data_IF_169928809847
#
_entry.id   IF_169928809847
#
_cell.length_a   1.000
_cell.length_b   1.000
_cell.length_c   1.000
_cell.angle_alpha   90.00
_cell.angle_beta   90.00
_cell.angle_gamma   90.00
#
_symmetry.space_group_name_H-M   'P 1'
#
loop_
_entity.id
_entity.type
_entity.pdbx_description
1 polymer ?
#
# COMPACT_ATOMS: atom_id res chain seq x y z
N UNK A 1 -20.46 -30.42 -30.36
CA UNK A 1 -19.90 -31.27 -29.52
C UNK A 1 -18.73 -30.19 -30.37
N UNK A 2 -18.18 -28.92 -29.84
CA UNK A 2 -16.77 -27.64 -30.59
C UNK A 2 -16.39 -27.93 -29.52
N UNK A 3 -14.89 -28.05 -30.57
CA UNK A 3 -13.48 -28.22 -30.24
C UNK A 3 -13.07 -26.61 -30.23
N UNK A 4 -12.09 -26.05 -29.63
CA UNK A 4 -11.08 -25.17 -29.77
C UNK A 4 -9.84 -25.32 -30.05
N UNK A 5 -9.41 -25.64 -31.10
CA UNK A 5 -7.38 -25.73 -30.79
C UNK A 5 -6.99 -24.32 -30.81
N UNK A 6 -5.81 -23.60 -30.28
CA UNK A 6 -5.49 -22.79 -30.27
C UNK A 6 -3.90 -22.98 -30.56
N UNK A 7 -2.70 -23.14 -31.65
CA UNK A 7 -1.64 -22.76 -31.50
C UNK A 7 -1.46 -21.52 -31.50
N UNK A 8 -0.44 -21.86 -30.57
CA UNK A 8 0.59 -20.23 -30.00
C UNK A 8 2.03 -20.77 -30.56
N UNK A 9 2.69 -19.71 -31.16
CA UNK A 9 4.04 -19.64 -31.37
C UNK A 9 5.26 -19.63 -30.58
N UNK A 10 6.14 -20.80 -31.00
CA UNK A 10 7.20 -21.04 -29.34
C UNK A 10 7.71 -19.70 -29.47
N UNK A 11 7.12 -19.44 -27.77
CA UNK A 11 7.41 -18.04 -27.29
C UNK A 11 8.76 -18.39 -26.37
N UNK A 12 10.15 -17.97 -26.87
CA UNK A 12 11.24 -18.34 -26.10
C UNK A 12 10.75 -17.44 -24.62
N UNK A 13 10.82 -18.18 -23.86
CA UNK A 13 10.81 -17.56 -22.64
C UNK A 13 12.64 -17.05 -22.32
N UNK A 14 12.94 -15.66 -21.84
CA UNK A 14 13.93 -15.07 -21.45
C UNK A 14 14.00 -14.71 -19.92
N UNK A 15 14.42 -15.83 -19.72
CA UNK A 15 14.38 -15.46 -18.28
C UNK A 15 15.80 -14.62 -18.08
N UNK A 16 15.52 -13.45 -17.43
CA UNK A 16 16.40 -12.11 -17.40
C UNK A 16 15.78 -11.69 -16.20
N UNK A 17 16.75 -12.06 -14.90
CA UNK A 17 15.95 -11.29 -13.51
C UNK A 17 16.25 -9.82 -14.34
N UNK A 18 15.07 -9.17 -14.22
CA UNK A 18 15.30 -7.84 -14.24
C UNK A 18 15.61 -6.99 -13.24
N UNK A 19 17.03 -5.84 -13.34
CA UNK A 19 17.05 -5.94 -12.02
C UNK A 19 16.22 -5.02 -10.61
N UNK A 20 16.63 -4.92 -9.65
CA UNK A 20 15.41 -4.41 -8.59
C UNK A 20 15.52 -3.04 -8.82
N UNK A 21 14.12 -2.62 -8.37
CA UNK A 21 13.70 -0.85 -9.19
C UNK A 21 13.41 -0.52 -7.71
N UNK A 22 14.43 0.37 -7.07
CA UNK A 22 14.01 1.13 -6.00
C UNK A 22 12.97 2.35 -5.74
N UNK A 23 11.57 2.04 -5.41
CA UNK A 23 11.07 3.00 -5.28
C UNK A 23 11.04 3.81 -4.32
N UNK A 24 10.70 4.58 -3.84
CA UNK A 24 10.28 6.22 -2.88
C UNK A 24 9.25 6.21 -2.86
N UNK A 25 8.48 5.86 -1.77
CA UNK A 25 6.65 6.44 -1.86
C UNK A 25 7.00 7.49 -0.93
N UNK A 26 6.39 8.43 -0.48
CA UNK A 26 6.04 9.37 -0.15
C UNK A 26 4.74 9.95 0.25
N UNK A 27 4.05 9.48 1.08
CA UNK A 27 2.37 9.53 1.61
C UNK A 27 2.80 11.00 2.44
N UNK A 28 1.72 11.89 2.31
CA UNK A 28 1.45 13.17 3.09
C UNK A 28 0.23 14.02 3.22
N UNK A 29 0.07 14.40 4.41
CA UNK A 29 -1.39 14.93 5.07
C UNK A 29 -1.28 16.49 5.24
N UNK A 30 -1.63 17.03 4.13
CA UNK A 30 -1.37 18.58 4.28
C UNK A 30 -2.62 19.63 4.80
N UNK A 31 -2.47 20.35 5.78
CA UNK A 31 -3.30 21.21 5.96
C UNK A 31 -3.87 22.27 4.89
N UNK A 32 -5.12 23.05 5.40
CA UNK A 32 -5.25 24.20 4.22
C UNK A 32 -4.69 24.96 3.96
N UNK A 33 -3.82 25.39 5.18
CA UNK A 33 -2.89 26.51 5.02
C UNK A 33 -1.46 25.94 4.68
N UNK A 34 -1.27 24.87 3.88
CA UNK A 34 -0.10 24.41 2.99
C UNK A 34 0.71 23.41 3.96
N UNK A 35 0.71 23.76 5.42
CA UNK A 35 1.27 22.69 6.49
C UNK A 35 1.46 21.60 6.44
N UNK A 36 2.49 20.53 6.58
CA UNK A 36 2.52 19.24 6.47
C UNK A 36 2.32 18.85 7.92
N UNK A 37 0.51 18.07 7.82
CA UNK A 37 0.36 17.62 9.26
C UNK A 37 0.83 16.22 9.70
N UNK A 38 1.13 15.52 8.51
CA UNK A 38 2.07 13.93 8.40
C UNK A 38 2.80 13.51 7.36
N UNK A 39 4.22 13.18 7.25
CA UNK A 39 4.29 13.07 5.91
C UNK A 39 5.30 11.60 6.49
N UNK A 40 5.55 10.58 5.98
CA UNK A 40 5.77 8.99 5.90
C UNK A 40 6.37 8.95 4.44
N UNK A 41 7.51 8.44 4.67
CA UNK A 41 8.50 7.63 3.53
C UNK A 41 8.39 6.25 3.34
N UNK A 42 8.24 5.59 2.62
CA UNK A 42 8.41 4.05 2.30
C UNK A 42 9.48 3.90 1.44
N UNK A 43 10.56 3.30 1.59
CA UNK A 43 11.59 2.73 0.27
C UNK A 43 11.43 1.41 0.36
N UNK A 44 10.62 1.03 -1.11
CA UNK A 44 10.83 -0.27 -1.55
C UNK A 44 12.15 -0.68 -2.75
N UNK A 45 12.83 -1.84 -2.52
CA UNK A 45 13.25 -2.79 -3.23
C UNK A 45 12.58 -3.17 -3.84
N UNK A 46 11.83 -3.53 -5.30
CA UNK A 46 11.37 -4.88 -5.54
C UNK A 46 11.88 -4.76 -7.25
N UNK A 47 11.48 -6.23 -7.45
CA UNK A 47 11.52 -6.76 -8.79
C UNK A 47 10.81 -6.37 -9.68
N UNK A 48 11.07 -6.34 -11.44
CA UNK A 48 9.86 -5.12 -12.06
C UNK A 48 8.53 -6.53 -12.08
N UNK A 49 8.55 -7.62 -11.86
CA UNK A 49 7.27 -9.07 -11.73
C UNK A 49 6.64 -8.80 -10.81
N UNK A 50 7.12 -8.18 -9.61
CA UNK A 50 6.51 -8.38 -8.30
C UNK A 50 5.95 -7.03 -7.53
N UNK A 51 6.49 -5.88 -7.66
CA UNK A 51 5.92 -4.52 -7.04
C UNK A 51 4.26 -4.94 -6.77
N UNK A 52 3.55 -6.00 -7.48
CA UNK A 52 2.25 -6.08 -7.09
C UNK A 52 1.67 -5.96 -5.87
N UNK A 53 1.81 -6.33 -5.08
CA UNK A 53 1.15 -7.57 -3.79
C UNK A 53 1.62 -6.82 -2.38
N UNK A 54 2.23 -5.38 -2.41
CA UNK A 54 2.62 -5.10 -1.24
C UNK A 54 2.02 -4.36 -0.61
N UNK A 55 1.02 -4.37 0.61
CA UNK A 55 0.05 -3.59 1.35
C UNK A 55 0.59 -2.76 1.84
N UNK A 56 0.80 -1.55 1.20
CA UNK A 56 1.38 -0.14 1.49
C UNK A 56 0.89 0.17 2.77
N UNK A 57 1.77 1.18 3.60
CA UNK A 57 1.72 1.62 4.79
C UNK A 57 0.65 2.97 4.66
N UNK A 58 -0.87 3.28 3.86
CA UNK A 58 -1.32 3.72 3.75
C UNK A 58 -2.03 4.42 4.42
N UNK A 59 -2.55 5.89 3.99
CA UNK A 59 -3.25 6.82 5.13
C UNK A 59 -4.56 7.59 4.59
N UNK A 60 -5.43 7.33 5.29
CA UNK A 60 -6.56 7.83 4.52
C UNK A 60 -7.02 8.85 5.02
N UNK A 61 -7.82 9.54 5.00
CA UNK A 61 -8.47 10.87 5.55
C UNK A 61 -10.30 10.20 5.82
N UNK A 62 -10.74 9.92 7.00
CA UNK A 62 -12.47 9.29 7.18
C UNK A 62 -12.92 10.55 8.29
N UNK A 63 -14.15 11.03 7.81
CA UNK A 63 -14.62 12.28 8.34
C UNK A 63 -13.43 13.44 8.75
N UNK A 64 -13.11 13.49 10.20
CA UNK A 64 -12.59 14.61 10.41
C UNK A 64 -11.15 13.58 10.99
N UNK A 65 -10.94 12.77 10.50
CA UNK A 65 -9.51 11.91 11.19
C UNK A 65 -8.54 11.07 10.21
N UNK A 66 -7.59 11.34 10.57
CA UNK A 66 -6.21 10.75 9.93
C UNK A 66 -6.13 9.25 10.23
N UNK A 67 -6.13 8.11 9.31
CA UNK A 67 -6.25 6.89 9.62
C UNK A 67 -4.89 6.74 9.45
N UNK A 68 -4.04 5.97 9.43
CA UNK A 68 -2.69 5.41 9.46
C UNK A 68 -2.83 3.90 9.61
N UNK A 69 -2.96 3.06 8.62
CA UNK A 69 -2.97 1.72 7.96
C UNK A 69 -1.14 1.15 8.55
N UNK A 70 -0.86 0.62 9.74
CA UNK A 70 0.28 0.11 10.15
C UNK A 70 0.06 -1.49 9.91
N UNK A 71 0.45 -2.00 8.93
CA UNK A 71 0.98 -2.96 8.20
C UNK A 71 1.90 -4.08 9.33
N UNK A 72 2.07 -4.93 9.63
CA UNK A 72 3.11 -5.76 10.17
C UNK A 72 3.39 -6.77 9.57
N UNK A 73 4.89 -7.74 9.80
CA UNK A 73 4.92 -8.54 9.33
C UNK A 73 3.85 -9.98 10.05
N UNK A 74 3.72 -10.11 11.37
CA UNK A 74 2.50 -10.90 11.56
C UNK A 74 1.44 -9.59 11.27
N UNK A 75 0.02 -10.79 10.80
CA UNK A 75 -0.60 -9.70 10.36
C UNK A 75 -1.39 -9.25 11.48
N UNK A 76 -1.61 -10.26 12.40
CA UNK A 76 -2.24 -10.18 13.46
C UNK A 76 -2.37 -9.10 14.56
N UNK A 77 -0.92 -8.42 14.16
CA UNK A 77 -0.54 -7.12 14.81
C UNK A 77 -0.59 -5.79 14.13
N UNK A 78 -1.35 -6.39 12.63
CA UNK A 78 -1.70 -4.93 11.99
C UNK A 78 -2.59 -4.01 12.83
N UNK A 79 -2.31 -2.55 13.03
CA UNK A 79 -3.15 -1.59 13.36
C UNK A 79 -3.51 -0.38 12.81
N UNK A 80 -4.49 0.44 13.10
CA UNK A 80 -5.16 1.33 12.38
C UNK A 80 -4.61 2.57 14.15
N UNK A 81 -3.78 3.12 13.32
CA UNK A 81 -3.35 4.30 14.51
C UNK A 81 -4.56 5.77 14.04
N UNK A 82 -4.89 6.32 14.65
CA UNK A 82 -5.71 7.25 14.59
C UNK A 82 -5.48 8.88 15.17
N UNK A 83 -5.45 9.81 14.16
CA UNK A 83 -5.09 10.87 14.53
C UNK A 83 -6.42 11.65 14.57
N UNK A 84 -6.33 13.27 15.06
CA UNK A 84 -7.21 14.08 14.95
C UNK A 84 -6.91 15.09 13.48
N UNK A 85 -7.15 15.82 12.85
CA UNK A 85 -7.03 16.54 11.86
C UNK A 85 -5.51 17.34 12.21
N UNK A 86 -5.62 17.72 13.35
CA UNK A 86 -4.14 18.46 13.59
C UNK A 86 -3.67 17.65 14.08
N UNK A 87 -2.82 16.36 13.45
CA UNK A 87 -2.31 15.34 13.57
C UNK A 87 -1.93 15.00 15.35
N UNK A 88 -2.43 15.26 16.21
CA UNK A 88 -2.89 14.55 17.23
C UNK A 88 -3.00 13.25 17.37
N UNK A 89 -2.09 12.38 18.17
CA UNK A 89 -3.23 10.75 18.47
C UNK A 89 -4.34 10.96 19.38
N UNK A 90 -5.02 10.34 19.04
CA UNK A 90 -6.57 9.93 19.18
C UNK A 90 -6.28 8.49 19.79
N UNK A 91 -5.81 7.41 19.45
CA UNK A 91 -6.20 6.11 19.36
C UNK A 91 -5.74 5.44 18.64
N UNK A 92 -5.71 3.39 19.00
CA UNK A 92 -5.69 2.96 17.81
C UNK A 92 -6.66 1.81 17.92
N UNK A 93 -6.58 1.30 16.81
CA UNK A 93 -7.70 0.00 16.44
C UNK A 93 -6.82 -0.79 16.00
N UNK A 94 -7.23 -2.61 16.50
CA UNK A 94 -6.65 -3.19 15.40
C UNK A 94 -7.02 -3.57 14.31
N UNK A 95 -6.43 -3.56 12.67
CA UNK A 95 -6.54 -3.44 11.36
C UNK A 95 -7.31 -5.08 11.30
N UNK A 96 -8.73 -5.02 11.12
CA UNK A 96 -9.39 -6.19 11.07
C UNK A 96 -9.50 -6.78 9.88
N UNK A 97 -9.95 -7.91 9.19
CA UNK A 97 -10.40 -8.45 7.68
C UNK A 97 -10.06 -7.94 6.73
N UNK A 98 -11.14 -6.36 7.16
CA UNK A 98 -11.62 -5.47 5.92
C UNK A 98 -10.37 -4.71 5.27
N UNK A 99 -11.06 -4.92 3.77
CA UNK A 99 -10.04 -4.31 2.89
C UNK A 99 -9.31 -2.52 3.19
N UNK A 100 -8.48 -2.47 2.28
CA UNK A 100 -8.42 -0.74 2.71
C UNK A 100 -9.48 0.10 2.24
N UNK A 101 -9.82 -0.37 0.91
CA UNK A 101 -10.98 0.25 0.24
C UNK A 101 -11.99 0.06 0.88
N UNK A 102 -13.04 -0.81 1.69
CA UNK A 102 -13.67 -1.12 2.46
C UNK A 102 -13.69 -0.43 4.05
N UNK A 103 -12.51 0.68 4.09
CA UNK A 103 -12.62 1.61 5.41
C UNK A 103 -12.95 3.31 4.33
#
# INVERSE_FOLDING_TARGET
MIKTERRERNRKFIFWKLPHKKITIVDKVINTDGKVIFKKSTILVCSADACGDTKFRRIKIIENEIWIFQYNRNPDNAVIKHYDFCGKYLNKTDWNEKSFDEY
#
